data_IF_962252095560
#
_entry.id   IF_962252095560
#
_cell.length_a   1.000
_cell.length_b   1.000
_cell.length_c   1.000
_cell.angle_alpha   90.00
_cell.angle_beta   90.00
_cell.angle_gamma   90.00
#
_symmetry.space_group_name_H-M   'P 1'
#
loop_
_entity.id
_entity.type
_entity.pdbx_description
1 polymer ?
#
# COMPACT_ATOMS: atom_id res chain seq x y z
N UNK A 1 -12.78 -0.16 3.44
CA UNK A 1 -11.83 -1.08 3.63
C UNK A 1 -11.07 -1.52 4.47
N UNK A 2 -10.93 -2.50 5.54
CA UNK A 2 -9.90 -2.70 6.03
C UNK A 2 -8.57 -2.55 6.33
N UNK A 3 -7.70 -1.97 6.60
CA UNK A 3 -6.33 -1.45 6.98
C UNK A 3 -6.23 -1.34 8.10
N UNK A 4 -4.71 -1.79 8.10
CA UNK A 4 -3.64 -1.35 9.06
C UNK A 4 -3.41 0.20 8.85
N UNK A 5 -3.25 1.06 9.62
CA UNK A 5 -2.55 2.41 8.99
C UNK A 5 -2.16 3.63 9.99
N UNK A 6 -1.62 4.42 9.53
CA UNK A 6 -0.86 5.68 10.18
C UNK A 6 -2.04 6.45 10.50
N UNK A 7 -2.12 7.45 11.52
CA UNK A 7 -3.19 7.97 11.91
C UNK A 7 -2.81 8.99 11.56
N UNK A 8 -1.60 9.62 11.80
CA UNK A 8 -0.46 10.64 12.01
C UNK A 8 0.82 10.39 12.66
N UNK A 9 1.67 11.14 13.02
CA UNK A 9 2.88 10.90 13.30
C UNK A 9 3.32 10.94 14.49
N UNK A 10 4.48 10.56 15.32
CA UNK A 10 5.06 10.50 16.34
C UNK A 10 6.64 9.53 16.32
N UNK A 11 7.31 10.30 16.94
CA UNK A 11 8.80 10.30 16.49
C UNK A 11 8.97 9.37 17.85
N UNK A 12 8.59 9.71 18.98
CA UNK A 12 9.21 9.20 20.16
C UNK A 12 8.64 8.24 20.78
N UNK A 13 7.04 7.95 20.22
CA UNK A 13 6.05 7.55 20.80
C UNK A 13 5.19 6.55 18.97
N UNK A 14 5.99 5.95 18.00
CA UNK A 14 5.36 5.62 16.52
C UNK A 14 3.63 5.23 17.03
N UNK A 15 4.12 3.83 17.58
CA UNK A 15 3.26 2.95 18.21
C UNK A 15 1.73 3.61 18.66
N UNK A 16 1.49 5.18 19.08
CA UNK A 16 0.73 5.35 19.74
C UNK A 16 -0.36 5.85 18.18
N UNK A 17 0.21 5.94 16.80
CA UNK A 17 -0.11 6.22 15.71
C UNK A 17 -0.90 5.25 14.76
N UNK A 18 -0.61 4.06 15.53
CA UNK A 18 -0.67 2.94 14.59
C UNK A 18 -2.29 2.91 14.95
N UNK A 19 -3.29 2.66 13.82
CA UNK A 19 -4.94 2.21 13.42
C UNK A 19 -4.97 1.01 12.94
N UNK A 20 -5.96 0.63 13.33
CA UNK A 20 -6.63 -0.70 12.89
C UNK A 20 -7.68 -0.38 12.52
N UNK A 21 -8.39 -0.46 11.61
CA UNK A 21 -9.82 -0.11 10.90
C UNK A 21 -10.20 0.24 9.59
N UNK A 22 -11.29 1.06 9.31
CA UNK A 22 -12.06 0.77 8.03
C UNK A 22 -11.73 2.52 7.34
N UNK A 23 -11.03 2.46 5.99
CA UNK A 23 -10.82 3.54 5.26
C UNK A 23 -11.29 3.59 3.87
N UNK A 24 -11.95 4.20 3.39
CA UNK A 24 -11.77 4.53 1.53
C UNK A 24 -11.20 3.43 1.01
N UNK A 25 -11.58 2.99 0.19
CA UNK A 25 -10.61 2.34 -0.69
C UNK A 25 -10.48 3.08 -2.05
N UNK A 26 -8.84 2.59 -1.93
CA UNK A 26 -8.26 3.79 -2.78
C UNK A 26 -8.68 4.20 -4.43
N UNK A 27 -8.55 5.00 -4.95
CA UNK A 27 -9.14 5.09 -6.15
C UNK A 27 -7.92 4.44 -7.20
N UNK A 28 -8.56 3.79 -8.39
CA UNK A 28 -7.74 3.17 -9.05
C UNK A 28 -7.26 4.82 -9.96
N UNK A 29 -5.53 4.80 -10.29
CA UNK A 29 -5.37 5.87 -10.97
C UNK A 29 -5.23 5.66 -12.68
N UNK A 30 -4.74 6.05 -13.50
CA UNK A 30 -4.69 6.24 -14.80
C UNK A 30 -3.00 5.17 -14.99
N UNK A 31 -2.85 4.22 -15.31
CA UNK A 31 -1.98 3.48 -15.83
C UNK A 31 -1.43 2.44 -14.32
N UNK A 32 -2.22 2.64 -13.26
CA UNK A 32 -2.61 1.86 -12.10
C UNK A 32 -3.18 0.69 -12.08
N UNK A 33 -3.15 -0.54 -11.56
CA UNK A 33 -3.76 -1.72 -11.35
C UNK A 33 -4.42 -1.66 -9.35
N UNK A 34 -5.17 -2.67 -9.76
CA UNK A 34 -5.33 -3.21 -8.10
C UNK A 34 -5.13 -4.44 -8.17
N UNK A 35 -4.82 -5.13 -6.52
CA UNK A 35 -4.46 -6.43 -6.47
C UNK A 35 -5.71 -6.31 -5.23
N UNK A 36 -6.08 -7.74 -5.45
CA UNK A 36 -6.76 -8.49 -4.05
C UNK A 36 -5.64 -8.55 -3.45
N UNK A 37 -5.02 -8.13 -1.86
CA UNK A 37 -3.88 -8.86 -1.09
C UNK A 37 -4.68 -10.07 -0.67
N UNK A 38 -3.68 -11.03 -0.32
CA UNK A 38 -3.52 -12.40 0.10
C UNK A 38 -3.06 -12.19 1.34
N UNK A 39 -1.83 -11.61 1.16
CA UNK A 39 -0.65 -11.64 2.42
C UNK A 39 0.42 -10.29 2.40
N UNK A 40 0.62 -9.90 3.34
CA UNK A 40 1.29 -8.61 3.43
C UNK A 40 2.22 -8.73 4.91
N UNK A 41 3.46 -8.07 4.67
CA UNK A 41 4.40 -8.19 5.52
C UNK A 41 4.66 -6.91 6.24
N UNK A 42 5.26 -7.02 7.47
CA UNK A 42 5.49 -5.85 8.57
C UNK A 42 7.14 -5.40 8.22
N UNK A 43 7.59 -4.20 8.01
CA UNK A 43 9.06 -3.78 7.74
C UNK A 43 9.08 -2.87 8.40
N UNK A 44 10.35 -2.49 9.02
CA UNK A 44 10.94 -1.31 9.54
C UNK A 44 10.66 0.10 9.40
N UNK A 45 10.51 0.11 7.90
CA UNK A 45 9.78 0.91 7.28
C UNK A 45 8.33 1.57 7.80
N UNK A 46 7.81 0.81 8.27
CA UNK A 46 6.13 1.18 8.59
C UNK A 46 6.29 1.92 10.11
N UNK A 47 7.48 1.44 10.79
CA UNK A 47 7.88 1.71 12.41
C UNK A 47 8.36 3.37 11.60
N UNK A 48 9.38 3.93 10.74
CA UNK A 48 9.88 4.97 10.71
C UNK A 48 8.57 5.80 9.77
N UNK A 49 7.87 5.12 8.77
CA UNK A 49 6.53 6.42 8.56
C UNK A 49 5.58 6.54 9.65
N UNK A 50 5.53 5.71 11.17
CA UNK A 50 4.81 6.40 11.88
C UNK A 50 5.56 7.46 12.74
N UNK A 51 7.09 7.21 12.31
CA UNK A 51 7.88 8.54 12.87
C UNK A 51 8.02 9.48 12.44
N UNK A 52 7.09 9.87 11.56
CA UNK A 52 7.28 10.49 10.35
C UNK A 52 8.53 10.55 9.29
N UNK A 53 8.97 10.05 9.12
CA UNK A 53 10.58 9.74 8.28
C UNK A 53 9.61 9.59 6.56
N UNK A 54 9.72 10.52 6.26
CA UNK A 54 9.08 9.99 4.43
C UNK A 54 7.79 10.20 4.82
N UNK A 55 7.22 10.70 5.52
CA UNK A 55 5.47 10.53 6.01
C UNK A 55 5.41 11.87 6.73
N UNK A 56 4.58 12.42 6.14
CA UNK A 56 4.33 13.73 7.07
C UNK A 56 2.77 13.77 7.37
N UNK A 57 2.31 14.33 8.43
CA UNK A 57 1.67 14.40 9.12
C UNK A 57 0.32 14.90 8.31
N UNK A 58 0.61 15.70 7.01
CA UNK A 58 -0.53 16.23 6.21
C UNK A 58 -1.21 14.68 5.45
N UNK A 59 0.08 13.86 5.66
CA UNK A 59 -0.50 12.92 4.09
C UNK A 59 -1.47 11.33 5.19
N UNK A 60 -1.67 11.87 6.19
CA UNK A 60 -2.43 11.08 7.19
C UNK A 60 -3.80 10.81 6.88
N UNK A 61 -4.79 10.13 6.81
CA UNK A 61 -4.66 9.00 7.57
C UNK A 61 -3.57 8.27 6.22
N UNK A 62 -2.48 7.48 6.46
CA UNK A 62 -1.77 6.45 5.62
C UNK A 62 -2.06 5.20 5.78
N UNK A 63 -2.53 3.95 4.89
CA UNK A 63 -2.30 2.64 5.05
C UNK A 63 -0.46 2.57 4.69
N UNK A 64 -0.17 1.09 5.84
CA UNK A 64 1.17 1.05 6.12
C UNK A 64 1.51 -0.23 5.34
N UNK A 65 2.83 -0.62 4.94
CA UNK A 65 3.42 -1.51 4.46
C UNK A 65 4.03 -1.20 3.16
N UNK A 66 4.56 -2.15 2.48
CA UNK A 66 5.58 -1.94 1.29
C UNK A 66 5.33 -2.84 0.41
N UNK A 67 4.74 -3.90 0.38
CA UNK A 67 4.89 -5.16 0.08
C UNK A 67 3.49 -6.30 0.26
N UNK A 68 3.26 -6.66 -0.65
CA UNK A 68 1.78 -7.89 -0.77
C UNK A 68 2.38 -8.72 -1.78
N UNK A 69 1.36 -9.95 -1.66
CA UNK A 69 1.21 -10.97 -2.39
C UNK A 69 -0.05 -11.05 -2.56
N UNK A 70 -0.83 -11.52 -3.63
CA UNK A 70 -2.61 -11.10 -3.88
C UNK A 70 -2.56 -11.63 -5.60
N UNK A 71 -4.02 -11.52 -5.87
CA UNK A 71 -4.49 -11.44 -7.44
C UNK A 71 -4.99 -10.11 -7.89
N UNK A 72 -4.30 -10.44 -9.04
CA UNK A 72 -4.66 -8.93 -10.26
C UNK A 72 -6.28 -8.99 -10.74
N UNK A 73 -6.82 -7.68 -9.84
CA UNK A 73 -8.57 -7.58 -10.00
C UNK A 73 -8.25 -7.18 -11.92
N UNK A 74 -7.73 -7.00 -12.78
CA UNK A 74 -7.61 -6.80 -14.07
C UNK A 74 -6.29 -7.00 -14.94
N UNK A 75 -7.01 -6.97 -16.80
CA UNK A 75 -5.05 -6.88 -16.99
C UNK A 75 -4.46 -5.48 -16.91
N UNK A 76 -3.15 -6.47 -17.25
CA UNK A 76 -1.77 -5.07 -16.69
C UNK A 76 -1.78 -4.58 -18.26
N UNK A 77 -2.18 -3.40 -19.22
CA UNK A 77 -1.88 -3.38 -20.33
C UNK A 77 -0.72 -3.59 -20.74
N UNK A 78 0.49 -3.05 -19.80
CA UNK A 78 1.53 -2.81 -20.47
C UNK A 78 2.62 -4.40 -20.40
N UNK A 79 1.95 -5.22 -19.82
CA UNK A 79 2.81 -6.51 -19.74
C UNK A 79 1.76 -7.52 -20.21
N UNK A 80 2.38 -8.40 -21.31
CA UNK A 80 1.90 -9.41 -21.58
C UNK A 80 2.36 -10.60 -20.31
N UNK A 81 0.88 -11.09 -20.49
CA UNK A 81 0.84 -12.33 -18.90
C UNK A 81 0.49 -11.80 -18.00
N UNK A 82 0.07 -10.59 -17.61
CA UNK A 82 -0.34 -10.27 -16.78
C UNK A 82 -1.77 -9.83 -17.18
N UNK A 83 -2.60 -11.03 -16.60
CA UNK A 83 -3.87 -10.82 -16.58
C UNK A 83 -5.07 -11.11 -15.82
N UNK A 84 -5.84 -10.64 -15.09
CA UNK A 84 -6.97 -10.45 -14.67
C UNK A 84 -7.20 -12.16 -13.72
N UNK A 85 -6.85 -11.77 -12.55
CA UNK A 85 -6.57 -13.26 -11.86
C UNK A 85 -5.22 -14.14 -11.95
N UNK A 86 -4.16 -12.98 -12.44
CA UNK A 86 -2.99 -13.44 -12.18
C UNK A 86 -2.30 -13.65 -10.72
N UNK A 87 -1.88 -14.49 -10.02
CA UNK A 87 -0.96 -14.60 -8.43
C UNK A 87 0.19 -13.53 -8.54
N UNK A 88 0.49 -12.11 -8.04
CA UNK A 88 1.16 -11.41 -8.29
C UNK A 88 2.36 -11.31 -6.76
N UNK A 89 3.46 -10.85 -6.70
CA UNK A 89 4.16 -10.59 -5.73
C UNK A 89 4.51 -9.19 -5.81
N UNK A 90 4.38 -8.13 -4.92
CA UNK A 90 4.20 -6.65 -5.03
C UNK A 90 5.40 -6.69 -4.08
N UNK A 91 6.48 -5.44 -4.56
CA UNK A 91 7.06 -4.84 -3.43
C UNK A 91 7.81 -3.51 -4.12
N UNK A 92 7.68 -2.49 -3.10
CA UNK A 92 8.08 -0.82 -3.63
C UNK A 92 8.41 -0.22 -2.97
N UNK A 93 9.54 0.70 -2.98
CA UNK A 93 10.24 1.55 -2.31
C UNK A 93 9.66 2.67 -1.58
N UNK A 94 10.11 3.30 -0.50
CA UNK A 94 9.98 4.49 -0.17
C UNK A 94 9.40 5.40 -1.27
N UNK A 95 8.74 6.51 -1.28
CA UNK A 95 7.98 7.51 -1.97
C UNK A 95 7.79 7.57 -3.06
N UNK A 96 7.15 6.63 -3.48
CA UNK A 96 6.04 6.27 -4.63
C UNK A 96 4.97 6.85 -4.39
N UNK A 97 4.66 8.05 -4.64
CA UNK A 97 3.33 8.46 -4.82
C UNK A 97 1.98 8.59 -4.13
N UNK A 98 2.32 8.04 -2.96
CA UNK A 98 1.36 7.98 -2.21
C UNK A 98 0.47 6.64 -2.21
N UNK A 99 0.56 6.01 -2.85
CA UNK A 99 0.34 4.80 -2.86
C UNK A 99 0.47 3.54 -1.97
N UNK A 100 1.24 3.86 -0.94
CA UNK A 100 1.84 3.48 0.00
C UNK A 100 0.60 2.58 0.74
N UNK A 101 1.09 1.59 1.70
CA UNK A 101 0.27 1.18 2.36
C UNK A 101 -0.54 -0.56 1.96
N UNK A 102 0.03 -0.89 3.02
CA UNK A 102 -0.93 -2.59 3.11
C UNK A 102 -0.53 -2.98 4.99
N UNK A 103 -1.58 -3.60 5.35
CA UNK A 103 -2.44 -4.55 4.63
C UNK A 103 -3.86 -3.52 4.66
N UNK A 104 -4.52 -4.24 3.32
CA UNK A 104 -6.03 -3.79 3.20
C UNK A 104 -6.59 -5.28 2.09
N UNK A 105 -7.70 -5.08 2.41
CA UNK A 105 -8.39 -6.14 1.22
C UNK A 105 -8.34 -5.86 -0.06
N UNK A 106 -8.03 -4.04 -0.51
CA UNK A 106 -7.34 -3.91 -1.91
C UNK A 106 -6.44 -3.34 -1.71
N UNK A 107 -5.45 -3.43 -3.00
CA UNK A 107 -4.14 -1.78 -3.38
C UNK A 107 -3.94 -1.88 -5.03
N UNK A 108 -3.75 -0.30 -4.53
CA UNK A 108 -3.50 0.07 -6.15
C UNK A 108 -2.32 0.09 -6.51
N UNK A 109 -1.28 -0.49 -7.47
CA UNK A 109 -0.45 -0.63 -8.00
C UNK A 109 0.15 0.25 -9.03
N UNK A 110 1.33 0.92 -9.30
CA UNK A 110 1.80 1.63 -10.57
C UNK A 110 2.11 0.34 -11.67
N UNK A 111 1.47 0.01 -12.36
CA UNK A 111 1.21 -0.70 -13.79
C UNK A 111 3.33 -0.63 -14.18
N UNK A 112 3.12 0.38 -14.63
CA UNK A 112 4.21 1.04 -15.83
C UNK A 112 5.59 0.67 -15.20
N UNK A 113 5.18 0.86 -13.84
CA UNK A 113 6.44 0.62 -12.97
C UNK A 113 6.97 -0.71 -12.09
N UNK A 114 6.02 -0.87 -12.19
CA UNK A 114 6.19 -2.49 -10.91
C UNK A 114 5.65 -3.48 -11.92
N UNK A 115 4.85 -3.83 -12.49
CA UNK A 115 4.15 -4.26 -13.59
C UNK A 115 5.09 -4.94 -14.59
#
# INVERSE_FOLDING_TARGET
>A
MKAVYAAGTDYDNPLSQLKVGELDTPETKPFWSTIHVAAASVNHHDIWSLQGVGLSAEQTPMILGTDASGVLDEDIPVRKGLKAGAEVVLYTFVGTDGAGGMPGERRTILSEKYA
#
